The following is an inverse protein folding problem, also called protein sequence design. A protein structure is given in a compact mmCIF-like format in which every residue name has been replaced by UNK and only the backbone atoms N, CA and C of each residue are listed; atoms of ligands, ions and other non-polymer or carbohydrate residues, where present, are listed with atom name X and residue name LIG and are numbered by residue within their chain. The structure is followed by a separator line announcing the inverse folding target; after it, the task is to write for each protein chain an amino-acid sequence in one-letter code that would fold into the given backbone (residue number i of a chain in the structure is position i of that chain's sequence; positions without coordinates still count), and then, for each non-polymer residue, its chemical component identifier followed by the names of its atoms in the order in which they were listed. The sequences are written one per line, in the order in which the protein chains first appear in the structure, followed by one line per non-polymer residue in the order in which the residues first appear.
data_IF_578539671825
#
_entry.id   IF_578539671825
#
_cell.length_a   1.000
_cell.length_b   1.000
_cell.length_c   1.000
_cell.angle_alpha   90.00
_cell.angle_beta   90.00
_cell.angle_gamma   90.00
#
_symmetry.space_group_name_H-M   'P 1'
#
loop_
_entity.id
_entity.type
_entity.pdbx_description
1 polymer ?
#
# COMPACT_ATOMS: atom_id res chain seq x y z
N UNK A 1 -1.85 -3.77 -24.95
CA UNK A 1 -0.46 -2.65 -24.49
C UNK A 1 -0.92 -3.13 -22.89
N UNK A 2 0.26 -2.48 -22.58
CA UNK A 2 0.87 -3.30 -21.12
C UNK A 2 0.62 -2.71 -19.66
N UNK A 3 -0.41 -2.63 -19.06
CA UNK A 3 -1.34 -2.16 -17.88
C UNK A 3 -0.10 -2.18 -16.44
N UNK A 4 1.09 -1.59 -16.78
CA UNK A 4 1.86 -1.42 -15.50
C UNK A 4 2.68 0.08 -15.50
N UNK A 5 2.19 0.18 -14.40
CA UNK A 5 2.77 1.29 -13.77
C UNK A 5 4.50 1.33 -13.55
N UNK A 6 5.19 2.05 -13.79
CA UNK A 6 6.39 1.98 -13.61
C UNK A 6 6.92 2.14 -11.94
N UNK A 7 7.69 1.26 -11.42
CA UNK A 7 8.22 1.56 -9.52
C UNK A 7 8.86 3.06 -9.72
N UNK A 8 9.52 3.38 -10.26
CA UNK A 8 10.01 4.79 -10.32
C UNK A 8 9.23 5.73 -10.78
N UNK A 9 8.00 5.96 -11.06
CA UNK A 9 7.06 6.85 -11.31
C UNK A 9 5.91 6.86 -9.86
N UNK A 10 6.03 6.08 -9.23
CA UNK A 10 5.26 6.13 -7.96
C UNK A 10 6.65 6.20 -6.96
N UNK A 11 7.45 6.19 -6.74
CA UNK A 11 8.64 6.58 -6.12
C UNK A 11 9.04 8.32 -6.54
N UNK A 12 8.75 8.70 -7.22
CA UNK A 12 8.92 10.51 -7.98
C UNK A 12 7.98 10.72 -7.15
N UNK A 13 6.33 10.38 -7.36
CA UNK A 13 5.42 11.23 -6.93
C UNK A 13 5.41 11.07 -5.21
N UNK A 14 5.84 9.86 -4.78
CA UNK A 14 5.93 9.58 -3.28
C UNK A 14 7.16 10.87 -2.76
N UNK A 15 7.89 11.13 -3.31
CA UNK A 15 9.11 12.00 -3.04
C UNK A 15 8.66 13.41 -3.00
N UNK A 16 7.87 13.98 -4.03
CA UNK A 16 7.32 14.98 -4.50
C UNK A 16 6.38 15.32 -3.43
N UNK A 17 5.41 14.50 -2.68
CA UNK A 17 4.25 14.70 -1.90
C UNK A 17 5.10 14.74 -0.66
N UNK A 18 6.14 13.87 -0.47
CA UNK A 18 7.23 13.94 0.91
C UNK A 18 8.00 13.55 1.20
N UNK A 19 8.96 14.82 0.65
CA UNK A 19 10.13 14.82 0.12
C UNK A 19 11.15 14.37 1.61
N UNK A 20 10.50 14.50 3.01
CA UNK A 20 10.85 13.69 4.48
C UNK A 20 11.31 12.33 4.14
N UNK A 21 11.15 11.56 3.64
CA UNK A 21 10.81 10.09 3.50
C UNK A 21 11.63 9.31 2.63
N UNK A 22 12.53 8.72 3.19
CA UNK A 22 13.55 7.99 2.82
C UNK A 22 13.02 6.61 2.40
N UNK A 23 12.66 6.86 0.86
CA UNK A 23 11.88 5.72 -0.13
C UNK A 23 12.56 4.67 -0.38
N UNK A 24 12.25 3.59 0.52
CA UNK A 24 12.77 2.07 0.35
C UNK A 24 11.82 0.84 -0.66
N UNK A 25 12.23 0.94 -1.92
CA UNK A 25 11.85 0.25 -3.01
C UNK A 25 11.41 -1.70 -2.70
N UNK A 26 11.58 -2.00 -1.32
CA UNK A 26 11.19 -3.24 -0.32
C UNK A 26 10.35 -3.45 0.00
N UNK A 27 9.58 -2.04 -0.08
CA UNK A 27 8.77 -1.57 0.68
C UNK A 27 7.14 -1.65 0.06
N UNK A 28 6.83 -1.74 -1.08
CA UNK A 28 6.08 -1.16 -2.43
C UNK A 28 5.05 -2.40 -2.68
N UNK A 29 3.71 -2.41 -2.72
CA UNK A 29 3.09 -2.88 -2.50
C UNK A 29 1.55 -2.26 -3.99
N UNK A 30 1.95 -2.88 -5.28
CA UNK A 30 0.83 -2.01 -6.48
C UNK A 30 0.35 -3.33 -7.48
N UNK A 31 -0.52 -3.65 -7.27
CA UNK A 31 -1.74 -3.61 -8.32
C UNK A 31 -2.59 -4.24 -7.48
N UNK A 32 -4.38 -3.40 -7.21
CA UNK A 32 -5.47 -3.66 -7.11
C UNK A 32 -6.24 -3.74 -7.97
N UNK A 33 -5.95 -4.42 -8.95
CA UNK A 33 -6.89 -3.88 -10.55
C UNK A 33 -8.21 -3.94 -9.93
N UNK A 34 -9.11 -3.22 -9.81
CA UNK A 34 -10.72 -3.09 -10.43
C UNK A 34 -10.61 -3.50 -11.56
N UNK A 35 -10.99 -5.06 -12.69
CA UNK A 35 -11.31 -5.26 -13.70
C UNK A 35 -12.51 -4.26 -14.21
N UNK A 36 -12.51 -2.53 -15.19
CA UNK A 36 -13.48 -2.28 -15.74
C UNK A 36 -12.20 -1.70 -16.81
N UNK A 37 -13.02 -1.40 -17.85
CA UNK A 37 -12.69 -1.26 -19.34
C UNK A 37 -12.11 0.51 -18.90
N UNK A 38 -11.37 1.22 -17.67
CA UNK A 38 -10.69 1.88 -17.40
C UNK A 38 -9.81 1.46 -15.87
N UNK A 39 -8.56 0.59 -16.08
CA UNK A 39 -7.64 0.29 -14.86
C UNK A 39 -7.76 1.00 -13.62
N UNK A 40 -8.12 1.88 -12.88
CA UNK A 40 -7.52 2.42 -11.83
C UNK A 40 -6.90 1.08 -11.14
N UNK A 41 -5.23 1.42 -10.81
CA UNK A 41 -4.51 0.92 -9.87
C UNK A 41 -4.62 1.72 -8.47
N UNK A 42 -4.32 0.95 -7.27
CA UNK A 42 -4.07 1.09 -6.21
C UNK A 42 -2.84 0.98 -5.98
N UNK A 43 -2.09 2.07 -5.50
CA UNK A 43 -0.35 2.23 -5.49
C UNK A 43 -0.79 2.19 -3.62
N UNK A 44 0.45 1.19 -2.96
CA UNK A 44 0.72 1.63 -1.80
C UNK A 44 2.22 1.55 -1.54
N UNK A 45 2.37 1.96 -0.60
CA UNK A 45 4.00 2.23 0.18
C UNK A 45 3.85 1.75 1.50
N UNK A 46 4.05 0.21 2.76
CA UNK A 46 3.90 0.24 3.38
C UNK A 46 5.28 0.36 4.25
N UNK A 47 5.25 1.01 5.24
CA UNK A 47 6.61 1.04 5.84
C UNK A 47 6.37 0.78 7.72
N UNK A 48 6.94 0.66 8.79
CA UNK A 48 6.59 0.19 10.10
C UNK A 48 6.33 2.05 10.57
N UNK A 49 6.46 2.56 9.95
CA UNK A 49 6.22 4.42 10.14
C UNK A 49 5.26 5.11 9.60
N UNK A 50 5.76 4.50 8.16
CA UNK A 50 4.62 5.25 7.18
C UNK A 50 3.70 4.80 6.35
N UNK A 51 2.60 4.96 6.23
CA UNK A 51 1.50 4.40 5.45
C UNK A 51 1.33 5.39 4.58
N UNK A 52 1.72 5.24 2.73
CA UNK A 52 0.77 6.17 1.42
C UNK A 52 0.32 4.98 1.18
N UNK A 53 -1.05 5.85 0.51
CA UNK A 53 -1.71 5.13 -1.06
C UNK A 53 -1.87 6.08 -2.20
N UNK A 54 -2.16 5.70 -3.21
CA UNK A 54 -2.37 6.91 -4.05
C UNK A 54 -2.83 6.14 -5.41
N UNK A 55 -4.07 6.47 -5.59
CA UNK A 55 -4.64 5.96 -7.26
C UNK A 55 -4.24 6.04 -8.67
N UNK A 56 -3.93 5.14 -9.16
CA UNK A 56 -3.04 5.77 -10.94
C UNK A 56 -4.04 5.45 -11.84
N UNK A 57 -3.93 6.26 -12.63
CA UNK A 57 -5.04 6.80 -13.79
C UNK A 57 -4.39 6.17 -15.08
N UNK A 58 -3.95 4.67 -15.53
CA UNK A 58 -3.00 3.95 -16.29
C UNK A 58 -3.07 4.68 -17.86
N UNK A 59 -4.88 5.06 -18.24
CA UNK A 59 -5.36 5.47 -19.43
C UNK A 59 -4.44 7.18 -19.60
N UNK A 60 -3.81 8.50 -18.44
CA UNK A 60 -4.05 9.30 -18.88
C UNK A 60 -2.68 9.80 -17.49
N UNK A 61 -1.65 8.89 -17.21
CA UNK A 61 -0.48 8.40 -17.13
C UNK A 61 -0.60 9.89 -15.44
N UNK A 62 -1.45 9.42 -14.71
CA UNK A 62 -1.25 10.79 -13.68
C UNK A 62 -1.89 9.95 -12.11
N UNK A 63 -1.34 10.40 -11.07
CA UNK A 63 -1.94 10.33 -9.87
C UNK A 63 -2.72 10.96 -9.11
N UNK A 64 -3.82 10.24 -8.52
CA UNK A 64 -4.75 11.06 -7.94
C UNK A 64 -4.85 10.33 -6.43
N UNK A 65 -5.86 11.17 -5.27
CA UNK A 65 -6.65 10.51 -4.08
C UNK A 65 -5.31 9.93 -3.08
N UNK A 66 -4.07 10.83 -3.12
CA UNK A 66 -3.57 9.95 -2.42
C UNK A 66 -3.76 10.56 -1.02
N UNK A 67 -3.15 9.58 0.10
CA UNK A 67 -3.93 9.25 1.68
C UNK A 67 -2.32 8.62 1.92
N UNK A 68 -2.30 9.28 3.19
CA UNK A 68 -0.98 9.19 4.20
C UNK A 68 -1.33 8.69 5.55
N UNK A 69 -0.37 8.18 6.23
CA UNK A 69 -0.66 8.11 7.51
C UNK A 69 0.85 8.00 7.70
N UNK A 70 1.18 8.97 8.94
CA UNK A 70 2.70 9.24 9.94
C UNK A 70 2.59 8.07 10.72
N UNK A 71 3.72 7.85 11.51
CA UNK A 71 3.70 7.19 12.93
C UNK A 71 2.89 7.23 13.61
N UNK A 72 3.07 9.00 14.03
CA UNK A 72 2.07 8.78 15.04
C UNK A 72 0.74 8.33 15.49
N UNK A 73 0.20 8.21 13.99
CA UNK A 73 -0.98 7.57 13.58
C UNK A 73 -1.83 6.22 13.14
N UNK A 74 -0.30 5.59 13.30
CA UNK A 74 -0.61 4.13 13.10
C UNK A 74 -0.25 3.32 14.27
N UNK A 75 -1.51 3.04 15.09
CA UNK A 75 -1.15 2.11 16.31
C UNK A 75 -0.23 0.94 15.42
N UNK A 76 -0.87 -0.16 14.99
CA UNK A 76 -0.51 -1.13 14.41
C UNK A 76 -0.69 -1.64 12.83
N UNK A 77 0.06 -2.46 12.55
CA UNK A 77 -0.10 -2.66 10.91
C UNK A 77 0.39 -4.58 11.05
N UNK A 78 -0.46 -5.05 10.43
CA UNK A 78 0.22 -6.53 10.49
C UNK A 78 -0.77 -7.26 9.32
N UNK A 79 -0.96 -8.67 8.67
CA UNK A 79 -1.05 -9.36 7.80
C UNK A 79 -1.93 -10.62 8.68
N UNK A 80 -3.17 -10.48 7.66
CA UNK A 80 -3.88 -11.80 7.94
C UNK A 80 -4.07 -12.42 6.53
N UNK A 81 -3.35 -13.56 6.42
CA UNK A 81 -3.35 -14.44 5.44
C UNK A 81 -4.83 -15.29 5.47
N UNK A 82 -5.34 -15.01 3.93
CA UNK A 82 -6.41 -15.79 3.19
C UNK A 82 -5.80 -16.72 2.13
N UNK A 83 -7.32 -17.47 1.55
CA UNK A 83 -6.38 -18.42 0.56
C UNK A 83 -6.22 -18.19 -0.60
N UNK A 84 -7.05 -16.82 -1.57
CA UNK A 84 -6.10 -16.08 -2.42
C UNK A 84 -5.67 -14.82 -1.89
N UNK A 85 -5.87 -13.93 -1.12
CA UNK A 85 -5.04 -12.97 -0.73
C UNK A 85 -4.74 -12.55 0.73
N UNK A 86 -3.37 -11.75 0.96
CA UNK A 86 -3.49 -11.45 2.33
C UNK A 86 -3.78 -9.87 2.84
N UNK A 87 -4.75 -9.89 3.84
CA UNK A 87 -5.26 -8.78 3.53
C UNK A 87 -4.31 -7.85 4.96
N UNK A 88 -4.05 -6.82 4.41
CA UNK A 88 -3.10 -5.57 5.41
C UNK A 88 -4.61 -4.90 6.47
N UNK A 89 -4.09 -4.93 7.33
CA UNK A 89 -4.78 -4.36 8.29
C UNK A 89 -4.12 -3.00 8.96
N UNK A 90 -4.36 -2.06 9.01
CA UNK A 90 -3.56 -0.88 9.47
C UNK A 90 -4.95 -0.43 10.94
N UNK A 91 -4.82 -0.58 11.61
CA UNK A 91 -4.76 -0.04 12.56
C UNK A 91 -4.26 1.52 13.71
N UNK A 92 -5.32 2.56 12.90
CA UNK A 92 -4.68 4.18 13.58
C UNK A 92 -5.21 4.24 15.07
N UNK A 93 -4.79 5.79 15.18
CA UNK A 93 -5.15 6.01 16.62
C UNK A 93 -6.51 7.56 16.10
N UNK A 94 -6.54 7.65 15.01
CA UNK A 94 -7.34 8.67 14.19
C UNK A 94 -8.71 8.61 14.37
N UNK A 95 -9.23 9.70 15.49
CA UNK A 95 -11.08 9.31 16.07
C UNK A 95 -11.72 9.64 15.00
N UNK A 96 -12.55 8.77 14.29
CA UNK A 96 -13.43 9.38 13.40
C UNK A 96 -14.82 10.43 14.01
N UNK A 97 -15.45 11.07 13.03
CA UNK A 97 -16.84 11.85 13.97
C UNK A 97 -17.56 11.27 14.67
N UNK A 98 -17.91 9.65 14.62
CA UNK A 98 -18.09 8.80 15.20
C UNK A 98 -17.74 8.40 16.05
N UNK A 99 -16.31 8.78 16.64
CA UNK A 99 -15.95 8.50 17.82
C UNK A 99 -15.10 7.03 18.20
N UNK A 100 -14.90 6.91 16.66
CA UNK A 100 -14.31 5.06 16.72
C UNK A 100 -13.22 5.76 16.03
N UNK A 101 -12.43 4.53 16.16
CA UNK A 101 -11.10 4.57 15.80
C UNK A 101 -10.78 4.62 14.14
N UNK A 102 -10.40 5.05 13.22
CA UNK A 102 -10.26 4.53 11.61
C UNK A 102 -9.34 3.08 11.81
N UNK A 103 -9.58 2.31 11.59
CA UNK A 103 -9.34 0.61 10.99
C UNK A 103 -8.84 0.96 9.36
N UNK A 104 -8.09 0.54 8.54
CA UNK A 104 -7.69 0.27 7.14
C UNK A 104 -7.78 -1.19 6.86
N UNK A 105 -8.40 -1.37 5.90
CA UNK A 105 -8.00 -2.85 5.59
C UNK A 105 -8.06 -3.34 4.08
N UNK A 106 -7.38 -3.62 3.63
CA UNK A 106 -6.95 -4.00 2.35
C UNK A 106 -6.43 -5.26 1.79
N UNK A 107 -6.95 -5.81 0.75
CA UNK A 107 -6.92 -7.45 0.07
C UNK A 107 -5.64 -6.94 -0.74
N UNK A 108 -4.60 -7.78 -0.63
CA UNK A 108 -3.53 -7.88 -1.35
C UNK A 108 -3.72 -9.30 -1.86
N UNK A 109 -3.72 -10.03 -3.15
CA UNK A 109 -4.09 -10.44 -4.03
C UNK A 109 -2.56 -11.43 -3.76
N UNK A 110 -2.89 -12.92 -4.07
CA UNK A 110 -1.41 -13.90 -3.65
C UNK A 110 -1.38 -13.81 -4.88
N UNK A 111 -1.49 -14.07 -5.82
CA UNK A 111 -1.61 -14.40 -7.24
C UNK A 111 -1.62 -12.97 -8.40
N UNK A 112 -0.34 -12.30 -9.01
CA UNK A 112 -0.29 -11.11 -9.55
C UNK A 112 0.23 -11.58 -10.68
N UNK A 113 0.20 -11.16 -11.64
CA UNK A 113 1.31 -11.05 -12.90
C UNK A 113 2.15 -9.88 -13.14
N UNK A 114 2.24 -8.99 -11.86
CA UNK A 114 3.25 -8.06 -11.62
C UNK A 114 4.41 -8.82 -10.87
N UNK A 115 5.58 -9.51 -11.12
CA UNK A 115 6.61 -9.39 -10.43
C UNK A 115 6.95 -9.25 -8.95
N UNK A 116 7.23 -7.77 -8.94
CA UNK A 116 7.36 -7.15 -8.06
C UNK A 116 6.56 -7.19 -7.12
N UNK A 117 5.16 -7.04 -7.14
CA UNK A 117 3.86 -6.95 -6.20
C UNK A 117 4.30 -8.03 -5.28
N UNK A 118 4.53 -9.59 -6.28
CA UNK A 118 4.80 -11.30 -5.63
C UNK A 118 5.95 -10.87 -4.50
N UNK A 119 7.13 -10.41 -4.95
CA UNK A 119 8.15 -10.16 -4.29
C UNK A 119 7.94 -8.89 -2.76
N UNK A 120 7.44 -8.43 -3.23
CA UNK A 120 6.88 -7.07 -1.87
C UNK A 120 6.33 -7.65 -1.34
N UNK A 121 4.72 -8.82 -1.76
CA UNK A 121 4.76 -8.90 -0.78
C UNK A 121 5.22 -10.16 0.44
N UNK A 122 6.19 -10.70 -0.11
CA UNK A 122 6.62 -11.91 0.75
C UNK A 122 8.26 -11.10 1.93
N UNK A 123 8.51 -9.82 0.84
CA UNK A 123 8.61 -8.98 1.79
C UNK A 123 8.26 -8.56 3.03
N UNK A 124 6.77 -7.80 2.85
CA UNK A 124 6.38 -7.18 3.32
C UNK A 124 5.92 -8.40 4.97
N UNK A 125 5.68 -9.59 4.76
CA UNK A 125 5.03 -10.67 5.57
C UNK A 125 6.54 -10.96 6.59
N UNK A 126 7.38 -10.99 5.86
CA UNK A 126 8.57 -11.08 7.12
C UNK A 126 8.76 -9.89 7.68
N UNK A 127 8.83 -8.57 7.06
CA UNK A 127 9.03 -7.05 8.07
C UNK A 127 7.65 -7.12 9.23
N UNK A 128 6.16 -7.49 8.97
CA UNK A 128 5.14 -7.42 9.51
C UNK A 128 5.21 -8.99 10.63
N UNK A 129 5.72 -10.29 10.68
CA UNK A 129 5.46 -11.02 11.34
C UNK A 129 6.54 -10.83 12.12
N UNK A 130 8.00 -10.77 12.43
CA UNK A 130 8.33 -10.25 13.62
C UNK A 130 8.36 -9.59 14.45
N UNK A 131 6.71 -8.45 14.44
CA UNK A 131 6.35 -7.67 15.44
C UNK A 131 5.26 -8.09 16.20
N UNK A 132 5.23 -9.80 15.68
CA UNK A 132 4.47 -10.15 16.43
C UNK A 132 4.90 -11.41 17.91
N UNK A 133 5.97 -11.38 18.04
CA UNK A 133 6.24 -11.47 19.01
C UNK A 133 7.68 -10.88 19.76
N UNK A 134 7.33 -9.97 20.78
CA UNK A 134 7.94 -9.27 21.61
C UNK A 134 7.11 -8.98 22.93
#
# INVERSE_FOLDING_TARGET
MSFFISQEKFKAYIIENHPEINFDETKTVIAISTVKTNPIINCLYVDKTFFFAARYHSALDYFSDNFCLQANQIKRMYLVDKLLSTKLIIETNVILINQTNLTLKMNLPKLNFTPWHMRNLKLLRLKLSFNNGS
#
